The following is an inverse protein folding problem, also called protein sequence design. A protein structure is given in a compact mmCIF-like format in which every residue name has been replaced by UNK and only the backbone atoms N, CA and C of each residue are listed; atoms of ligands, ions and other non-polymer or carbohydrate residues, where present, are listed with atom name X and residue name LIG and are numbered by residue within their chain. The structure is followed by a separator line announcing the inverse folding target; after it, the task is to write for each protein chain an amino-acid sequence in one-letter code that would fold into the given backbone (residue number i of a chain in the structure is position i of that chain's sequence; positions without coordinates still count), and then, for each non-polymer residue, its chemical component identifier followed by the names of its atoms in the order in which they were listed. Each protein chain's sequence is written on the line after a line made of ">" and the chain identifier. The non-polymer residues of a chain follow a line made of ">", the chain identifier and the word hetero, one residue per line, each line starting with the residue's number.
data_IF_530272580627
#
_entry.id   IF_530272580627
#
_cell.length_a   1.000
_cell.length_b   1.000
_cell.length_c   1.000
_cell.angle_alpha   90.00
_cell.angle_beta   90.00
_cell.angle_gamma   90.00
#
_symmetry.space_group_name_H-M   'P 1'
#
loop_
_entity.id
_entity.type
_entity.pdbx_description
1 polymer ?
#
# COMPACT_ATOMS: atom_id res chain seq x y z
N UNK A 1 6.27 -32.72 -80.37
CA UNK A 1 5.03 -33.15 -80.63
C UNK A 1 4.86 -33.94 -79.30
N UNK A 2 4.15 -33.06 -78.13
CA UNK A 2 3.07 -33.39 -77.05
C UNK A 2 3.32 -34.35 -76.20
N UNK A 3 2.94 -33.35 -75.28
CA UNK A 3 3.25 -34.14 -73.53
C UNK A 3 1.73 -34.39 -73.57
N UNK A 4 1.64 -35.89 -72.73
CA UNK A 4 0.13 -36.25 -72.27
C UNK A 4 -0.29 -36.13 -70.73
N UNK A 5 -1.42 -36.11 -71.15
CA UNK A 5 -2.88 -35.41 -70.27
C UNK A 5 -2.60 -35.99 -68.54
N UNK A 6 -3.58 -34.97 -67.87
CA UNK A 6 -3.57 -35.62 -66.48
C UNK A 6 -4.69 -34.55 -66.27
N UNK A 7 -5.86 -35.40 -65.59
CA UNK A 7 -7.13 -34.93 -65.50
C UNK A 7 -7.62 -36.21 -64.89
N UNK A 8 -8.62 -35.80 -63.21
CA UNK A 8 -8.93 -34.17 -62.37
C UNK A 8 -9.52 -34.58 -61.21
N UNK A 9 -9.51 -34.12 -60.06
CA UNK A 9 -10.56 -34.04 -59.11
C UNK A 9 -10.53 -32.58 -58.06
N UNK A 10 -11.48 -32.07 -58.78
CA UNK A 10 -12.60 -31.60 -57.73
C UNK A 10 -11.97 -30.77 -56.00
N UNK A 11 -11.90 -29.17 -56.49
CA UNK A 11 -12.90 -28.72 -55.33
C UNK A 11 -13.09 -28.54 -53.88
N UNK A 12 -12.05 -28.83 -53.26
CA UNK A 12 -11.77 -28.56 -51.49
C UNK A 12 -11.01 -28.18 -50.54
N UNK A 13 -9.82 -26.85 -51.48
CA UNK A 13 -8.83 -26.41 -51.02
C UNK A 13 -9.00 -25.06 -51.18
N UNK A 14 -9.93 -24.28 -51.34
CA UNK A 14 -10.86 -22.56 -51.33
C UNK A 14 -11.33 -22.84 -50.37
N UNK A 15 -12.23 -23.32 -49.49
CA UNK A 15 -13.00 -23.12 -48.18
C UNK A 15 -12.24 -22.86 -46.77
N UNK A 16 -11.64 -24.00 -47.26
CA UNK A 16 -10.24 -24.14 -45.99
C UNK A 16 -9.57 -22.77 -45.40
N UNK A 17 -9.09 -22.42 -46.69
CA UNK A 17 -7.90 -21.16 -46.73
C UNK A 17 -8.75 -19.58 -46.31
N UNK A 18 -10.05 -19.99 -45.98
CA UNK A 18 -10.19 -18.29 -45.93
C UNK A 18 -11.30 -19.15 -44.25
N UNK A 19 -11.00 -20.33 -43.36
CA UNK A 19 -11.61 -20.45 -41.90
C UNK A 19 -10.10 -20.54 -41.28
N UNK A 20 -8.82 -20.68 -41.79
CA UNK A 20 -7.73 -20.43 -41.14
C UNK A 20 -7.08 -19.02 -41.28
N UNK A 21 -7.79 -18.11 -41.64
CA UNK A 21 -7.80 -16.59 -41.63
C UNK A 21 -8.72 -16.00 -40.56
N UNK A 22 -9.25 -16.65 -40.28
CA UNK A 22 -10.62 -16.48 -39.34
C UNK A 22 -10.49 -16.91 -37.93
N UNK A 23 -9.33 -17.45 -37.39
CA UNK A 23 -8.98 -18.04 -36.02
C UNK A 23 -7.91 -17.77 -35.24
N UNK A 24 -7.33 -16.34 -35.49
CA UNK A 24 -6.05 -15.91 -35.10
C UNK A 24 -6.93 -14.30 -34.41
N UNK A 25 -7.72 -14.16 -34.63
CA UNK A 25 -8.42 -12.57 -34.49
C UNK A 25 -9.18 -13.10 -32.50
N UNK A 26 -7.95 -12.98 -31.72
CA UNK A 26 -8.36 -12.86 -30.44
C UNK A 26 -7.02 -12.66 -29.66
N UNK A 27 -5.87 -12.33 -30.43
CA UNK A 27 -4.62 -12.31 -29.36
C UNK A 27 -4.57 -10.97 -29.19
N UNK A 28 -4.53 -10.77 -27.69
CA UNK A 28 -4.11 -9.93 -26.86
C UNK A 28 -3.05 -8.78 -27.41
N UNK A 29 -2.98 -7.52 -27.83
CA UNK A 29 -1.66 -7.00 -28.18
C UNK A 29 -0.38 -6.98 -27.04
N UNK A 30 -0.13 -8.31 -26.19
CA UNK A 30 0.89 -8.12 -25.48
C UNK A 30 1.78 -9.46 -25.55
N UNK A 31 2.74 -9.36 -25.75
CA UNK A 31 3.92 -10.72 -26.50
C UNK A 31 3.66 -11.42 -24.87
N UNK A 32 3.26 -12.83 -24.34
CA UNK A 32 3.34 -13.01 -23.31
C UNK A 32 4.71 -13.59 -22.96
N UNK A 33 5.34 -13.93 -22.01
CA UNK A 33 6.52 -14.17 -21.47
C UNK A 33 6.66 -15.84 -22.19
N UNK A 34 7.72 -16.20 -22.62
CA UNK A 34 7.91 -17.10 -23.42
C UNK A 34 7.32 -18.75 -22.40
N UNK A 35 8.17 -18.49 -20.85
CA UNK A 35 7.46 -19.69 -19.95
C UNK A 35 6.08 -19.50 -19.64
N UNK A 36 5.06 -18.64 -19.98
CA UNK A 36 3.77 -17.88 -18.99
C UNK A 36 2.56 -18.26 -20.02
N UNK A 37 1.09 -18.74 -19.79
CA UNK A 37 0.76 -18.48 -20.58
C UNK A 37 -0.57 -17.43 -20.16
N UNK A 38 -0.90 -16.54 -20.61
CA UNK A 38 -1.65 -14.99 -20.86
C UNK A 38 -3.16 -15.39 -21.15
N UNK A 39 -3.76 -14.78 -20.22
CA UNK A 39 -5.35 -14.56 -20.84
C UNK A 39 -5.86 -12.77 -20.25
N UNK A 40 -6.54 -12.18 -20.65
CA UNK A 40 -7.05 -10.33 -20.23
C UNK A 40 -6.85 -10.20 -18.94
N UNK A 41 -6.86 -11.50 -18.14
CA UNK A 41 -7.00 -11.05 -16.83
C UNK A 41 -6.01 -12.13 -15.47
N UNK A 42 -5.38 -13.01 -16.40
CA UNK A 42 -4.41 -13.75 -15.81
C UNK A 42 -3.11 -14.08 -16.93
N UNK A 43 -1.86 -13.85 -15.87
CA UNK A 43 -0.40 -14.24 -15.89
C UNK A 43 -0.16 -15.59 -15.46
N UNK A 44 -0.34 -16.68 -16.00
CA UNK A 44 0.25 -18.23 -15.27
C UNK A 44 1.06 -19.12 -15.95
N UNK A 45 2.84 -18.89 -15.01
CA UNK A 45 3.96 -19.27 -15.38
C UNK A 45 4.46 -20.59 -14.33
N UNK A 46 4.19 -21.27 -14.97
CA UNK A 46 4.49 -23.21 -14.43
C UNK A 46 4.97 -23.99 -14.74
N UNK A 47 6.09 -22.96 -16.15
CA UNK A 47 7.19 -23.62 -16.61
C UNK A 47 8.52 -23.20 -15.92
N UNK A 48 9.50 -24.18 -15.51
CA UNK A 48 10.64 -23.91 -14.74
C UNK A 48 11.01 -22.92 -15.52
N UNK A 49 11.97 -21.89 -14.90
CA UNK A 49 12.70 -20.84 -15.63
C UNK A 49 14.07 -20.41 -14.91
N UNK A 50 15.13 -19.85 -15.21
CA UNK A 50 15.69 -19.00 -15.07
C UNK A 50 16.26 -17.53 -15.12
N UNK A 51 15.38 -17.32 -15.28
CA UNK A 51 15.35 -15.68 -15.63
C UNK A 51 14.98 -15.05 -13.93
N UNK A 52 16.17 -13.96 -14.18
CA UNK A 52 16.12 -12.98 -12.55
C UNK A 52 14.97 -11.84 -12.97
N UNK A 53 14.12 -11.69 -13.72
CA UNK A 53 13.39 -10.69 -14.00
C UNK A 53 12.15 -11.17 -13.99
N UNK A 54 11.13 -10.25 -13.15
CA UNK A 54 9.68 -10.58 -13.14
C UNK A 54 8.51 -10.31 -14.58
N UNK A 55 8.02 -11.41 -15.11
CA UNK A 55 7.54 -11.12 -16.44
C UNK A 55 6.78 -10.03 -16.21
N UNK A 56 7.29 -9.62 -17.29
CA UNK A 56 6.69 -8.33 -17.85
C UNK A 56 5.91 -8.54 -18.99
N UNK A 57 4.86 -8.14 -19.19
CA UNK A 57 4.07 -8.30 -20.51
C UNK A 57 4.71 -7.20 -21.49
N UNK A 58 4.92 -8.19 -22.85
CA UNK A 58 5.70 -7.26 -23.99
C UNK A 58 4.99 -6.44 -24.98
N UNK A 59 5.26 -5.23 -24.71
CA UNK A 59 4.19 -4.25 -25.60
C UNK A 59 4.57 -4.34 -27.30
N UNK A 60 3.85 -5.02 -27.95
CA UNK A 60 3.77 -4.44 -29.54
C UNK A 60 3.82 -3.16 -30.28
N UNK A 61 4.84 -2.86 -30.70
CA UNK A 61 5.12 -1.56 -31.55
C UNK A 61 4.54 -1.83 -32.63
N UNK A 62 3.05 -1.73 -32.82
CA UNK A 62 2.73 -1.40 -34.23
C UNK A 62 2.15 -0.20 -34.56
N UNK A 63 3.55 0.34 -35.10
CA UNK A 63 3.97 1.96 -35.99
C UNK A 63 2.75 2.60 -36.00
N UNK A 64 1.84 2.60 -35.17
CA UNK A 64 0.45 3.90 -35.75
C UNK A 64 0.57 5.40 -34.49
N UNK A 65 0.43 6.39 -35.41
CA UNK A 65 0.34 7.68 -34.82
C UNK A 65 -0.66 7.41 -33.66
N UNK A 66 0.18 8.23 -32.98
CA UNK A 66 -0.47 8.92 -31.62
C UNK A 66 -1.98 8.48 -30.98
N UNK A 67 -2.02 7.79 -29.92
CA UNK A 67 -3.65 8.21 -28.97
C UNK A 67 -3.44 6.38 -28.33
N UNK A 68 -2.39 5.81 -28.26
CA UNK A 68 -2.62 4.45 -27.61
C UNK A 68 -2.46 4.01 -25.87
N UNK A 69 -1.73 5.29 -25.30
CA UNK A 69 -1.10 5.22 -23.98
C UNK A 69 -2.04 4.72 -22.85
N UNK A 70 -3.49 5.06 -23.34
CA UNK A 70 -4.45 4.71 -22.30
C UNK A 70 -4.95 3.33 -22.22
N UNK A 71 -4.75 2.51 -23.89
CA UNK A 71 -5.08 1.45 -24.01
C UNK A 71 -4.34 0.45 -23.02
N UNK A 72 -2.70 1.01 -23.23
CA UNK A 72 -2.19 -0.32 -22.89
C UNK A 72 -1.83 -0.25 -21.25
N UNK A 73 -2.51 1.10 -20.50
CA UNK A 73 -2.37 0.95 -18.85
C UNK A 73 -3.85 -0.04 -18.53
N UNK A 74 -4.96 0.42 -19.79
CA UNK A 74 -5.93 -0.30 -19.15
C UNK A 74 -5.44 -1.66 -19.29
N UNK A 75 -4.65 -2.44 -20.39
CA UNK A 75 -4.51 -3.73 -20.12
C UNK A 75 -4.01 -4.62 -19.33
N UNK A 76 -3.15 -3.16 -18.59
CA UNK A 76 -1.96 -4.24 -17.30
C UNK A 76 -2.71 -4.05 -15.76
N UNK A 77 -4.13 -3.15 -15.75
CA UNK A 77 -4.97 -2.85 -14.96
C UNK A 77 -6.05 -4.06 -14.60
N UNK A 78 -5.88 -4.34 -16.04
CA UNK A 78 -7.34 -5.70 -16.32
C UNK A 78 -6.70 -6.88 -15.54
N UNK A 79 -5.54 -7.26 -15.58
CA UNK A 79 -4.88 -8.52 -14.80
C UNK A 79 -5.20 -8.61 -13.36
N UNK A 80 -5.87 -9.02 -13.05
CA UNK A 80 -6.39 -9.52 -11.64
C UNK A 80 -5.97 -10.12 -10.54
N UNK A 81 -5.18 -11.87 -11.76
CA UNK A 81 -4.01 -13.03 -11.53
C UNK A 81 -2.77 -12.78 -11.86
N UNK A 82 -1.78 -13.17 -10.89
CA UNK A 82 -0.38 -13.09 -11.61
C UNK A 82 -0.32 -14.63 -10.39
N UNK A 83 0.46 -15.78 -11.32
CA UNK A 83 0.93 -16.85 -10.70
C UNK A 83 2.36 -16.95 -11.24
N UNK A 84 3.47 -17.54 -10.50
CA UNK A 84 4.46 -18.09 -11.00
C UNK A 84 5.23 -18.90 -9.88
N UNK A 85 5.59 -20.04 -10.35
CA UNK A 85 5.92 -21.14 -9.93
C UNK A 85 7.35 -21.85 -10.80
N UNK A 86 8.01 -22.83 -10.16
CA UNK A 86 9.46 -22.75 -10.14
C UNK A 86 10.62 -21.83 -10.60
N UNK A 87 10.30 -20.63 -10.55
CA UNK A 87 11.62 -19.49 -10.91
C UNK A 87 12.53 -19.51 -10.57
N UNK A 88 13.76 -20.05 -10.58
CA UNK A 88 15.07 -20.14 -9.75
C UNK A 88 15.63 -19.21 -10.02
N UNK A 89 15.59 -18.38 -10.54
CA UNK A 89 16.61 -17.64 -11.24
C UNK A 89 15.80 -15.47 -10.24
N UNK A 90 14.25 -15.98 -10.36
CA UNK A 90 13.68 -14.89 -9.59
C UNK A 90 13.76 -14.42 -7.32
N UNK A 91 15.10 -13.84 -7.20
CA UNK A 91 15.64 -13.43 -5.83
C UNK A 91 14.80 -12.30 -5.36
N UNK A 92 14.45 -11.31 -6.08
CA UNK A 92 14.21 -10.30 -5.69
C UNK A 92 12.90 -10.14 -6.31
N UNK A 93 11.64 -9.82 -5.66
CA UNK A 93 10.13 -9.15 -6.17
C UNK A 93 10.61 -7.15 -6.08
N UNK A 94 10.86 -6.60 -7.07
CA UNK A 94 10.92 -5.46 -6.71
C UNK A 94 9.62 -4.54 -6.82
N UNK A 95 9.59 -3.08 -6.39
CA UNK A 95 8.78 -2.15 -6.63
C UNK A 95 7.75 -2.10 -7.53
N UNK A 96 9.23 -1.61 -8.80
CA UNK A 96 8.52 -1.26 -10.15
C UNK A 96 7.99 -2.84 -10.90
N UNK A 97 8.66 -3.88 -10.49
CA UNK A 97 7.57 -4.93 -10.93
C UNK A 97 6.36 -5.12 -10.81
N UNK A 98 5.56 -4.68 -9.90
CA UNK A 98 4.20 -4.52 -8.97
C UNK A 98 3.72 -3.34 -9.78
N UNK A 99 4.04 -2.25 -10.05
CA UNK A 99 3.32 -0.74 -9.87
C UNK A 99 2.40 -1.14 -11.13
N UNK A 100 2.84 -1.64 -12.32
CA UNK A 100 1.51 -1.43 -13.08
C UNK A 100 0.18 -2.27 -12.76
N UNK A 101 0.29 -2.99 -12.18
CA UNK A 101 -0.79 -4.27 -11.73
C UNK A 101 -1.73 -3.62 -10.82
N UNK A 102 -1.80 -2.82 -10.83
CA UNK A 102 -2.94 -1.60 -9.87
C UNK A 102 -4.61 -2.40 -9.59
N UNK A 103 -4.93 -3.41 -10.55
CA UNK A 103 -6.24 -4.16 -10.21
C UNK A 103 -6.09 -5.58 -9.26
N UNK A 104 -4.31 -5.94 -9.61
CA UNK A 104 -4.01 -7.09 -9.33
C UNK A 104 -5.07 -7.54 -7.75
N UNK A 105 -5.39 -8.87 -7.52
CA UNK A 105 -6.43 -9.73 -6.36
C UNK A 105 -5.56 -10.75 -6.04
N UNK A 106 -4.90 -11.31 -6.64
CA UNK A 106 -4.12 -12.42 -5.96
C UNK A 106 -2.63 -13.28 -6.50
N UNK A 107 -1.77 -12.88 -5.84
CA UNK A 107 -0.52 -13.44 -6.01
C UNK A 107 -0.16 -14.70 -5.89
N UNK A 108 0.71 -15.41 -6.68
CA UNK A 108 1.34 -16.26 -6.52
C UNK A 108 2.71 -16.81 -7.07
N UNK A 109 3.19 -16.56 -6.07
CA UNK A 109 4.87 -16.87 -6.49
C UNK A 109 5.64 -18.13 -5.07
N UNK A 110 5.36 -19.34 -6.06
CA UNK A 110 5.95 -20.43 -4.78
C UNK A 110 6.89 -21.31 -5.40
N UNK A 111 7.49 -21.89 -4.88
CA UNK A 111 8.26 -22.79 -5.27
C UNK A 111 9.78 -22.38 -6.24
N UNK A 112 9.99 -21.59 -5.71
CA UNK A 112 11.09 -20.61 -6.34
C UNK A 112 12.23 -20.08 -5.47
N UNK A 113 12.86 -19.09 -6.25
CA UNK A 113 14.11 -18.84 -5.57
C UNK A 113 14.29 -17.22 -4.49
N UNK A 114 12.75 -17.15 -4.04
CA UNK A 114 12.69 -15.30 -3.70
C UNK A 114 12.75 -15.53 -2.12
N UNK A 115 13.80 -14.53 -2.29
CA UNK A 115 14.64 -14.05 -1.29
C UNK A 115 14.38 -13.05 -0.45
N UNK A 116 14.09 -11.76 -0.80
CA UNK A 116 13.56 -10.57 -0.92
C UNK A 116 12.36 -9.37 -1.53
N UNK A 117 11.90 -9.02 -1.09
CA UNK A 117 10.44 -8.26 -1.48
C UNK A 117 10.89 -7.23 -0.73
N UNK A 118 10.94 -6.02 -2.15
CA UNK A 118 11.17 -5.09 -1.39
C UNK A 118 9.95 -4.24 -0.86
N UNK A 119 10.05 -2.99 0.10
CA UNK A 119 9.63 -2.55 1.16
C UNK A 119 7.98 -1.93 1.12
N UNK A 120 7.80 -1.65 -0.42
CA UNK A 120 6.90 -0.87 -1.15
C UNK A 120 6.42 -1.69 -2.33
N UNK A 121 6.83 -2.84 -2.49
CA UNK A 121 6.05 -3.81 -3.71
C UNK A 121 4.87 -3.91 -3.90
N UNK A 122 4.39 -3.83 -2.91
CA UNK A 122 2.39 -3.74 -3.12
C UNK A 122 1.64 -2.16 -2.84
N UNK A 123 2.56 -1.33 -2.67
CA UNK A 123 1.75 0.47 -2.44
C UNK A 123 0.97 0.53 -3.84
N UNK A 124 1.05 0.63 -5.02
CA UNK A 124 0.26 0.14 -6.11
C UNK A 124 -0.80 -1.00 -6.62
N UNK A 125 -1.05 -2.04 -5.52
CA UNK A 125 -2.05 -3.09 -5.58
C UNK A 125 -2.83 -3.01 -4.40
N UNK A 126 -3.61 -2.11 -4.15
CA UNK A 126 -4.77 -1.77 -3.36
C UNK A 126 -5.86 -2.67 -3.18
N UNK A 127 -5.97 -3.65 -4.00
CA UNK A 127 -7.10 -4.52 -4.21
C UNK A 127 -6.65 -5.91 -4.60
N UNK A 128 -5.19 -6.13 -3.67
CA UNK A 128 -4.46 -7.36 -3.40
C UNK A 128 -4.72 -8.73 -2.03
N UNK A 129 -5.66 -9.28 -1.73
CA UNK A 129 -6.34 -10.14 -1.26
C UNK A 129 -5.43 -11.04 -1.18
N UNK A 130 -5.15 -11.93 -1.67
CA UNK A 130 -4.74 -13.54 -1.73
C UNK A 130 -3.06 -13.44 -2.35
N UNK A 131 -2.07 -13.74 -1.09
CA UNK A 131 -0.90 -13.73 -1.32
C UNK A 131 -0.15 -15.07 -1.04
N UNK A 132 0.75 -15.63 -1.88
CA UNK A 132 0.86 -16.96 -1.38
C UNK A 132 2.57 -17.13 -2.14
N UNK A 133 3.25 -17.00 -1.34
CA UNK A 133 4.42 -16.80 -0.86
C UNK A 133 5.44 -18.41 -0.87
N UNK A 134 4.64 -19.47 -0.24
CA UNK A 134 5.31 -20.85 0.32
C UNK A 134 6.29 -21.67 -0.78
N UNK A 135 6.76 -22.39 -0.17
CA UNK A 135 8.29 -23.16 -0.35
C UNK A 135 9.43 -21.89 -1.33
N UNK A 136 9.28 -20.84 -0.86
CA UNK A 136 10.79 -19.87 -0.73
C UNK A 136 11.21 -19.65 -0.13
N UNK A 137 12.76 -19.66 -0.24
CA UNK A 137 13.97 -19.08 1.01
C UNK A 137 13.56 -18.20 1.28
N UNK A 138 12.38 -17.40 1.86
CA UNK A 138 12.63 -16.38 2.40
C UNK A 138 12.84 -16.30 4.24
N UNK A 139 13.71 -15.61 4.49
CA UNK A 139 14.46 -15.68 6.17
C UNK A 139 13.78 -14.79 7.19
N UNK A 140 12.92 -13.99 6.33
CA UNK A 140 12.27 -12.71 7.40
C UNK A 140 11.08 -11.62 6.17
N UNK A 141 10.33 -11.42 6.48
CA UNK A 141 9.28 -10.65 5.70
C UNK A 141 8.63 -9.49 6.87
N UNK A 142 8.91 -8.38 6.44
CA UNK A 142 8.05 -7.43 7.23
C UNK A 142 6.62 -7.26 6.74
N UNK A 143 5.91 -6.74 8.34
CA UNK A 143 4.53 -6.46 8.15
C UNK A 143 4.06 -5.11 6.94
N UNK A 144 4.62 -4.35 7.03
CA UNK A 144 4.60 -3.15 6.06
C UNK A 144 4.37 -3.34 4.91
N UNK A 145 4.43 -4.23 4.36
CA UNK A 145 4.21 -4.36 2.86
C UNK A 145 2.64 -4.97 2.65
N UNK A 146 2.04 -5.29 3.98
CA UNK A 146 0.81 -5.16 4.10
C UNK A 146 0.02 -4.81 4.24
N UNK A 147 0.34 -3.55 4.81
CA UNK A 147 -0.21 -2.26 6.07
C UNK A 147 -1.33 -2.18 5.39
N UNK A 148 -1.81 -1.58 3.97
CA UNK A 148 -2.40 -1.13 3.68
C UNK A 148 -3.78 -2.16 2.79
N UNK A 149 -3.00 -3.62 2.86
CA UNK A 149 -3.86 -4.37 1.96
C UNK A 149 -4.53 -4.93 3.26
N UNK A 150 -6.41 -5.39 2.39
CA UNK A 150 -7.28 -6.35 3.56
C UNK A 150 -6.74 -7.86 3.22
N UNK A 151 -5.92 -8.80 3.46
CA UNK A 151 -5.60 -9.69 3.09
C UNK A 151 -6.45 -10.58 3.68
N UNK A 152 -6.80 -11.72 2.85
CA UNK A 152 -7.91 -13.10 3.22
C UNK A 152 -7.08 -13.95 3.75
N UNK A 153 -6.10 -14.11 2.59
CA UNK A 153 -4.91 -15.14 3.25
C UNK A 153 -3.64 -14.95 2.59
N UNK A 154 -3.05 -15.07 3.45
CA UNK A 154 -1.15 -15.24 3.32
C UNK A 154 -0.69 -16.56 3.61
N UNK A 155 -0.21 -17.23 2.20
CA UNK A 155 0.63 -18.48 2.46
C UNK A 155 1.90 -18.56 2.77
N UNK A 156 2.55 -18.84 3.58
CA UNK A 156 3.77 -19.02 4.13
C UNK A 156 4.18 -20.59 4.21
N UNK A 157 3.66 -21.64 3.55
CA UNK A 157 3.78 -22.81 3.94
C UNK A 157 4.97 -23.24 3.53
N UNK A 158 5.96 -23.98 4.35
CA UNK A 158 7.29 -24.57 4.18
C UNK A 158 8.46 -23.55 3.63
N UNK A 159 7.95 -22.32 4.34
CA UNK A 159 9.04 -21.06 4.42
C UNK A 159 9.35 -21.25 6.07
N UNK A 160 10.84 -21.31 6.15
CA UNK A 160 11.47 -21.56 7.53
C UNK A 160 12.08 -20.22 7.77
N UNK A 161 11.76 -19.00 8.47
CA UNK A 161 11.94 -18.34 9.29
C UNK A 161 13.28 -18.03 9.75
N UNK A 162 14.04 -17.38 10.46
CA UNK A 162 15.17 -16.95 11.37
C UNK A 162 14.29 -16.16 12.55
N UNK A 163 14.22 -17.25 13.72
CA UNK A 163 13.89 -16.75 14.58
C UNK A 163 14.00 -15.45 15.07
N UNK A 164 13.44 -14.12 15.72
CA UNK A 164 13.84 -13.28 15.62
C UNK A 164 12.31 -11.91 15.65
N UNK A 165 12.66 -10.79 16.68
CA UNK A 165 11.72 -9.59 16.42
C UNK A 165 10.78 -9.37 15.40
N UNK A 166 11.48 -9.21 13.91
CA UNK A 166 10.99 -9.01 12.70
C UNK A 166 10.06 -9.86 12.38
N UNK A 167 10.08 -11.21 12.97
CA UNK A 167 9.04 -12.37 12.27
C UNK A 167 7.94 -12.17 13.07
N UNK A 168 7.67 -11.64 14.55
CA UNK A 168 7.06 -11.52 15.70
C UNK A 168 5.53 -11.01 15.21
N UNK A 169 5.45 -10.27 14.11
CA UNK A 169 4.32 -9.98 14.01
C UNK A 169 3.32 -11.41 13.30
N UNK A 170 4.19 -12.20 12.61
CA UNK A 170 3.38 -13.32 11.97
C UNK A 170 2.96 -14.50 13.10
N UNK A 171 3.83 -14.26 14.25
CA UNK A 171 3.65 -15.26 15.39
C UNK A 171 2.13 -14.67 15.93
N UNK A 172 2.22 -13.34 16.30
CA UNK A 172 0.91 -12.72 16.36
C UNK A 172 -0.60 -12.74 15.41
N UNK A 173 -0.02 -12.75 14.28
CA UNK A 173 -1.37 -13.10 13.58
C UNK A 173 -1.99 -13.83 13.50
N UNK A 174 -1.04 -15.44 13.59
CA UNK A 174 -1.06 -16.57 13.93
C UNK A 174 -2.01 -16.86 14.79
N UNK A 175 -1.67 -16.01 16.25
CA UNK A 175 -2.27 -16.08 18.00
C UNK A 175 -4.23 -15.27 17.23
N UNK A 176 -4.49 -14.27 16.41
CA UNK A 176 -5.40 -13.63 16.18
C UNK A 176 -6.19 -13.93 15.36
N UNK A 177 -5.89 -15.14 14.43
CA UNK A 177 -6.67 -15.93 13.48
C UNK A 177 -6.46 -14.61 12.29
N UNK A 178 -5.37 -14.08 11.95
CA UNK A 178 -5.58 -13.04 10.58
C UNK A 178 -4.71 -13.66 9.51
N UNK A 179 -5.26 -13.39 8.59
CA UNK A 179 -5.09 -13.97 7.27
C UNK A 179 -4.67 -15.17 7.00
N UNK A 180 -5.73 -16.02 7.53
CA UNK A 180 -5.55 -17.17 7.26
C UNK A 180 -3.99 -18.23 8.00
N UNK A 181 -3.86 -17.37 8.43
CA UNK A 181 -2.22 -18.23 8.81
C UNK A 181 -2.52 -19.05 10.59
N UNK A 182 -3.42 -19.11 11.06
CA UNK A 182 -3.92 -19.89 11.99
C UNK A 182 -3.98 -21.34 11.28
N UNK A 183 -4.12 -21.52 10.43
CA UNK A 183 -4.30 -22.77 9.74
C UNK A 183 -2.89 -23.64 9.29
N UNK A 184 -2.04 -22.87 8.95
CA UNK A 184 -0.85 -23.25 8.72
C UNK A 184 0.15 -24.17 10.15
N UNK A 185 1.63 -24.67 9.63
CA UNK A 185 2.38 -25.20 10.14
C UNK A 185 3.71 -24.34 9.80
N UNK A 186 3.55 -23.04 11.03
CA UNK A 186 5.07 -22.05 10.65
C UNK A 186 6.33 -22.49 11.22
N UNK A 187 7.15 -22.38 11.01
CA UNK A 187 8.28 -22.81 11.89
C UNK A 187 9.60 -22.09 11.83
N UNK A 188 10.40 -21.47 12.26
CA UNK A 188 11.38 -20.31 12.44
C UNK A 188 12.97 -21.68 12.94
N UNK A 189 14.09 -21.06 12.73
CA UNK A 189 15.93 -21.65 13.00
C UNK A 189 16.00 -20.57 14.30
N UNK A 190 16.18 -21.01 15.64
CA UNK A 190 16.62 -20.68 16.90
C UNK A 190 18.16 -21.00 16.56
N UNK A 191 19.12 -20.31 16.22
CA UNK A 191 20.53 -20.77 15.85
C UNK A 191 20.30 -22.04 15.10
N UNK A 192 20.86 -23.36 15.25
CA UNK A 192 20.47 -24.58 14.71
C UNK A 192 19.23 -25.51 14.71
N UNK A 193 18.03 -25.16 15.80
CA UNK A 193 17.49 -25.65 15.92
C UNK A 193 16.12 -24.99 15.27
N UNK A 194 15.42 -25.98 14.73
CA UNK A 194 14.31 -26.06 13.99
C UNK A 194 12.87 -25.86 15.30
N UNK A 195 12.07 -24.47 15.33
CA UNK A 195 10.91 -24.74 16.46
C UNK A 195 9.92 -24.24 15.68
N UNK A 196 8.71 -24.73 16.05
CA UNK A 196 7.36 -24.44 15.96
C UNK A 196 7.15 -22.21 16.20
N UNK A 197 6.86 -21.90 14.79
CA UNK A 197 6.97 -20.34 14.78
C UNK A 197 5.88 -19.32 16.57
N UNK A 198 4.98 -20.33 16.76
CA UNK A 198 4.16 -20.20 17.73
C UNK A 198 4.89 -20.82 19.64
N UNK A 199 5.97 -21.60 19.20
CA UNK A 199 6.77 -21.51 20.16
C UNK A 199 8.14 -19.96 20.56
N UNK A 200 8.01 -19.25 19.54
CA UNK A 200 9.15 -18.45 19.73
C UNK A 200 8.94 -17.60 20.86
N UNK A 201 9.87 -17.05 21.70
CA UNK A 201 10.28 -16.39 22.82
C UNK A 201 11.47 -15.82 22.57
N UNK A 202 11.20 -14.45 22.10
CA UNK A 202 11.99 -13.29 22.45
C UNK A 202 11.86 -12.33 23.36
N UNK A 203 12.41 -11.87 23.73
CA UNK A 203 12.49 -10.94 24.97
C UNK A 203 12.47 -9.44 24.53
N UNK A 204 11.82 -8.66 25.33
CA UNK A 204 11.90 -7.30 24.86
C UNK A 204 11.39 -6.86 23.10
N UNK A 205 10.65 -7.48 22.66
CA UNK A 205 9.80 -7.54 21.27
C UNK A 205 8.31 -7.76 21.56
N UNK A 206 7.63 -6.28 21.68
CA UNK A 206 6.13 -6.06 21.57
C UNK A 206 5.53 -5.30 20.46
N UNK A 207 4.75 -5.13 20.51
CA UNK A 207 4.20 -4.14 19.84
C UNK A 207 4.08 -2.40 20.56
N UNK A 208 3.91 -1.87 19.64
CA UNK A 208 4.26 -0.15 20.79
C UNK A 208 3.19 -0.08 20.96
N UNK A 209 2.90 0.99 21.86
CA UNK A 209 2.37 1.85 22.53
C UNK A 209 2.03 3.61 22.77
N UNK A 210 1.16 3.56 22.05
CA UNK A 210 0.49 5.24 21.85
C UNK A 210 -0.27 5.80 23.12
N UNK A 211 0.09 6.70 23.06
CA UNK A 211 -0.12 7.85 23.92
C UNK A 211 -0.19 9.49 23.43
N UNK A 212 -1.71 10.15 24.15
CA UNK A 212 -1.87 11.58 23.08
C UNK A 212 -2.05 12.33 24.48
N UNK A 213 -1.30 13.92 24.40
CA UNK A 213 -1.68 14.31 25.65
C UNK A 213 -3.35 15.07 26.05
N UNK A 214 -4.14 14.61 24.84
CA UNK A 214 -5.66 14.91 24.77
C UNK A 214 -6.47 14.10 24.24
N UNK A 215 -7.80 14.00 24.18
CA UNK A 215 -8.49 12.84 23.46
C UNK A 215 -8.94 13.77 22.72
N UNK A 216 -9.51 14.88 23.70
CA UNK A 216 -10.78 15.78 22.33
C UNK A 216 -10.03 16.97 22.65
N UNK A 217 -9.95 17.92 21.59
CA UNK A 217 -9.35 19.42 21.56
C UNK A 217 -10.43 20.67 20.95
N UNK A 218 -10.57 21.00 21.79
CA UNK A 218 -11.56 22.77 21.18
C UNK A 218 -10.38 23.53 21.24
N UNK A 219 -10.33 24.13 19.98
CA UNK A 219 -9.86 25.72 20.06
C UNK A 219 -10.57 27.16 19.20
N UNK A 220 -10.06 27.90 19.23
CA UNK A 220 -10.51 29.06 18.34
C UNK A 220 -9.90 29.13 17.25
N UNK A 221 -10.49 29.22 16.11
CA UNK A 221 -10.35 30.08 14.95
C UNK A 221 -9.18 30.77 14.93
N UNK A 222 -7.94 30.60 14.30
CA UNK A 222 -6.88 31.31 14.29
C UNK A 222 -5.73 31.20 15.42
N UNK A 223 -6.66 30.50 16.58
CA UNK A 223 -4.92 30.36 17.03
C UNK A 223 -4.12 29.08 17.21
N UNK A 224 -2.70 29.40 17.79
CA UNK A 224 -2.10 28.22 17.77
C UNK A 224 -1.89 27.48 18.48
N UNK A 225 -1.77 26.03 18.67
CA UNK A 225 -1.60 24.99 19.76
C UNK A 225 -0.92 23.63 19.19
N UNK A 226 -0.35 23.25 20.52
CA UNK A 226 0.80 22.42 20.28
C UNK A 226 -0.03 21.02 20.37
N UNK A 227 0.37 20.10 20.36
CA UNK A 227 -0.03 18.57 21.00
C UNK A 227 0.65 17.38 20.85
N UNK A 228 1.34 16.89 21.58
CA UNK A 228 2.06 15.89 21.42
C UNK A 228 1.63 13.79 21.56
N UNK A 229 2.39 13.54 20.99
CA UNK A 229 2.67 12.17 20.76
C UNK A 229 3.02 11.28 21.57
N UNK A 230 3.06 10.37 22.05
CA UNK A 230 4.65 9.66 22.73
C UNK A 230 4.43 8.07 22.58
N UNK A 231 4.78 7.95 21.66
CA UNK A 231 5.08 6.27 21.23
C UNK A 231 6.16 5.54 22.05
N UNK A 232 5.74 4.38 23.03
CA UNK A 232 7.12 3.90 23.69
C UNK A 232 6.62 1.98 22.95
N UNK A 233 7.95 1.32 23.52
CA UNK A 233 8.18 0.03 23.00
C UNK A 233 9.09 -0.38 22.64
N UNK A 234 9.40 -1.53 22.26
CA UNK A 234 10.84 -2.33 22.33
C UNK A 234 10.41 -3.55 21.51
N UNK A 235 11.11 -3.29 20.05
CA UNK A 235 11.70 -2.34 19.42
C UNK A 235 11.26 -0.89 19.79
N UNK A 236 12.48 0.21 19.59
CA UNK A 236 11.74 1.55 19.72
C UNK A 236 10.71 2.16 18.51
N UNK A 237 9.80 2.47 18.88
CA UNK A 237 8.75 2.82 17.55
C UNK A 237 9.21 4.05 16.89
N UNK A 238 9.42 3.98 15.82
CA UNK A 238 9.02 5.27 15.52
C UNK A 238 7.78 5.82 15.08
N UNK A 239 7.56 7.18 15.40
CA UNK A 239 6.42 7.64 15.72
C UNK A 239 5.93 9.15 14.57
N UNK A 240 4.81 9.37 14.32
CA UNK A 240 4.34 10.12 13.15
C UNK A 240 2.60 10.51 13.59
N UNK A 241 2.63 11.49 12.86
CA UNK A 241 1.08 12.66 13.13
C UNK A 241 0.56 12.49 11.77
N UNK A 242 -0.57 11.70 11.16
CA UNK A 242 -1.00 11.70 9.90
C UNK A 242 -2.08 12.86 9.98
N UNK A 243 -1.36 14.00 9.30
CA UNK A 243 -1.78 15.63 8.68
C UNK A 243 -2.49 15.32 7.19
N UNK A 244 -2.12 14.48 6.82
CA UNK A 244 -2.88 14.17 5.45
C UNK A 244 -3.98 14.60 5.45
N UNK A 245 -5.15 16.18 4.64
CA UNK A 245 -5.97 16.50 4.58
C UNK A 245 -5.95 17.63 5.51
N UNK A 246 -5.19 18.12 5.86
CA UNK A 246 -5.44 18.81 7.21
C UNK A 246 -5.07 20.26 6.63
N UNK A 247 -5.49 21.66 6.40
CA UNK A 247 -5.49 22.65 6.05
C UNK A 247 -5.09 23.71 6.90
N UNK A 248 -5.17 23.43 7.65
CA UNK A 248 -4.18 24.31 8.98
C UNK A 248 -2.94 24.39 8.71
N UNK A 249 -1.98 24.95 8.74
CA UNK A 249 -0.72 24.69 8.70
C UNK A 249 0.39 24.05 10.02
N UNK A 250 1.27 23.01 9.42
CA UNK A 250 1.24 22.44 10.75
C UNK A 250 3.10 21.97 10.76
N UNK A 251 3.93 22.08 12.29
CA UNK A 251 4.90 22.05 12.55
C UNK A 251 4.94 20.41 13.11
N UNK A 252 5.93 19.49 12.80
CA UNK A 252 6.46 18.52 13.36
C UNK A 252 8.24 18.56 14.39
N UNK A 253 7.81 18.41 15.73
CA UNK A 253 9.34 18.37 15.99
C UNK A 253 9.17 17.02 17.06
N UNK A 254 10.53 16.05 16.61
CA UNK A 254 11.01 15.15 17.20
C UNK A 254 11.84 15.12 18.63
N UNK A 255 11.20 14.62 19.93
CA UNK A 255 11.72 14.46 20.60
C UNK A 255 12.01 12.67 21.07
N UNK A 256 13.24 12.65 21.14
CA UNK A 256 13.57 10.97 21.43
C UNK A 256 14.44 10.47 22.83
N UNK A 257 13.46 10.36 23.33
CA UNK A 257 14.23 9.84 25.07
C UNK A 257 14.68 8.34 25.13
N UNK A 258 16.11 7.83 24.04
CA UNK A 258 16.40 6.52 24.64
C UNK A 258 16.47 6.11 25.63
N UNK A 259 16.23 4.32 25.94
CA UNK A 259 16.27 3.59 24.64
C UNK A 259 14.49 3.80 23.88
N UNK A 260 13.03 4.13 25.36
CA UNK A 260 11.99 3.38 25.26
C UNK A 260 10.88 4.44 24.82
N UNK A 261 11.56 5.95 24.49
CA UNK A 261 10.47 6.85 24.26
C UNK A 261 10.43 7.46 23.08
N UNK A 262 9.93 7.44 22.01
CA UNK A 262 9.94 8.82 20.86
C UNK A 262 9.07 9.68 21.20
N UNK A 263 8.90 10.91 20.83
CA UNK A 263 7.54 11.91 21.24
C UNK A 263 7.74 12.64 19.99
N UNK A 264 6.48 12.90 19.77
CA UNK A 264 6.33 13.87 18.56
C UNK A 264 5.31 15.06 18.88
N UNK A 265 5.64 16.20 18.64
CA UNK A 265 4.89 17.28 18.83
C UNK A 265 4.44 17.60 17.98
N UNK A 266 3.50 18.20 17.70
CA UNK A 266 2.39 18.70 16.51
C UNK A 266 2.43 20.40 16.74
N UNK A 267 2.51 20.96 16.14
CA UNK A 267 2.21 22.93 16.26
C UNK A 267 1.48 22.72 15.02
N UNK A 268 -0.16 23.30 15.64
CA UNK A 268 -0.71 23.84 14.34
C UNK A 268 -0.63 25.33 14.61
N UNK A 269 -0.71 25.96 13.61
CA UNK A 269 -0.77 27.32 13.43
C UNK A 269 -1.62 27.71 12.71
N UNK A 270 -2.60 28.89 13.05
CA UNK A 270 -3.60 29.72 12.31
C UNK A 270 -4.43 29.09 12.21
N UNK A 271 -4.86 28.50 13.02
CA UNK A 271 -6.39 26.94 13.14
C UNK A 271 -7.52 27.48 11.72
N UNK A 272 -7.28 26.77 11.17
CA UNK A 272 -8.83 27.06 9.89
C UNK A 272 -10.03 26.15 10.23
N UNK A 273 -11.22 26.88 10.22
CA UNK A 273 -12.19 26.25 10.73
C UNK A 273 -12.69 25.03 9.41
N UNK A 274 -12.24 25.14 8.24
CA UNK A 274 -12.27 23.58 7.53
C UNK A 274 -12.27 22.58 8.41
N UNK A 275 -11.19 22.50 9.46
CA UNK A 275 -10.25 21.29 9.97
C UNK A 275 -11.26 21.00 11.39
N UNK A 276 -12.53 21.25 11.41
CA UNK A 276 -13.43 21.34 12.37
C UNK A 276 -14.23 19.70 11.91
N UNK A 277 -14.08 19.00 12.93
CA UNK A 277 -14.13 17.43 13.24
C UNK A 277 -12.97 16.78 12.56
N UNK A 278 -11.91 17.06 12.67
CA UNK A 278 -10.46 16.73 11.67
C UNK A 278 -10.07 15.71 12.76
N UNK A 279 -9.95 14.66 12.93
CA UNK A 279 -9.38 13.19 13.73
C UNK A 279 -7.50 13.88 13.50
N UNK A 280 -6.95 14.31 14.10
CA UNK A 280 -5.38 14.31 14.33
C UNK A 280 -4.99 12.86 15.10
N UNK A 281 -4.52 11.90 14.10
CA UNK A 281 -4.33 10.69 14.24
C UNK A 281 -2.65 10.91 14.16
N UNK A 282 -2.34 10.02 15.24
CA UNK A 282 -0.86 9.88 16.07
C UNK A 282 -0.56 8.19 15.60
N UNK A 283 0.71 7.64 14.75
CA UNK A 283 1.02 6.20 14.79
C UNK A 283 2.15 6.27 14.91
N UNK A 284 2.25 5.29 15.50
CA UNK A 284 3.93 4.43 16.61
C UNK A 284 3.96 3.30 15.85
N UNK A 285 4.97 2.99 15.35
CA UNK A 285 5.29 1.73 14.06
C UNK A 285 6.51 0.81 14.99
N UNK A 286 6.61 -0.32 15.08
CA UNK A 286 8.11 -1.11 15.25
C UNK A 286 7.75 -2.11 14.38
N UNK A 287 8.67 -3.00 14.42
CA UNK A 287 9.08 -4.16 13.38
C UNK A 287 8.00 -5.70 14.07
N UNK A 288 7.10 -5.23 15.01
CA UNK A 288 6.10 -5.98 15.86
C UNK A 288 5.10 -5.63 14.78
N UNK A 289 4.73 -4.50 15.00
CA UNK A 289 3.47 -3.86 13.94
C UNK A 289 3.26 -2.15 14.74
N UNK A 290 1.64 -2.48 14.43
CA UNK A 290 1.54 -0.78 14.37
C UNK A 290 0.45 -0.26 15.58
N UNK A 291 0.77 0.93 16.43
CA UNK A 291 -0.57 1.11 17.02
C UNK A 291 -0.76 2.42 16.64
N UNK A 292 -2.06 3.59 17.04
CA UNK A 292 -2.88 4.48 17.20
C UNK A 292 -3.57 5.38 18.08
N UNK A 293 -3.11 6.60 18.48
CA UNK A 293 -3.96 7.30 19.33
C UNK A 293 -4.41 8.58 18.47
N UNK A 294 -5.44 8.47 18.75
CA UNK A 294 -6.55 10.22 18.15
C UNK A 294 -6.90 11.44 19.00
N UNK A 295 -6.57 12.36 18.12
CA UNK A 295 -7.95 13.82 18.92
C UNK A 295 -8.74 13.97 18.46
N UNK A 296 -10.20 14.36 18.61
CA UNK A 296 -11.37 15.04 17.80
C UNK A 296 -10.59 16.49 18.13
N UNK A 297 -10.44 17.37 16.80
CA UNK A 297 -10.74 18.97 16.75
C UNK A 297 -11.89 19.42 16.91
N UNK A 298 -12.40 20.49 17.75
CA UNK A 298 -13.92 21.05 17.48
C UNK A 298 -12.92 22.62 17.65
N UNK A 299 -13.41 23.49 16.41
CA UNK A 299 -12.99 24.89 16.18
C UNK A 299 -14.36 25.56 16.41
N UNK A 300 -14.05 26.59 17.10
CA UNK A 300 -14.69 27.67 17.63
C UNK A 300 -14.42 28.82 16.71
N UNK A 301 -15.26 29.60 16.39
CA UNK A 301 -15.89 30.71 15.69
C UNK A 301 -15.13 31.61 16.78
N UNK A 302 -14.70 32.80 17.02
CA UNK A 302 -14.29 33.66 17.88
C UNK A 302 -15.48 34.84 16.93
N UNK A 303 -16.57 34.66 17.66
CA UNK A 303 -17.62 35.88 17.48
C UNK A 303 -16.95 37.00 18.42
N UNK A 304 -17.07 37.52 17.08
CA UNK A 304 -16.55 39.68 18.17
C UNK A 304 -18.38 39.69 18.81
N UNK A 305 -18.41 39.77 20.18
CA UNK A 305 -19.55 39.96 20.72
C UNK A 305 -20.09 40.81 19.72
N UNK A 306 -21.66 40.97 19.50
CA UNK A 306 -22.13 42.22 19.07
C UNK A 306 -22.56 43.38 19.91
N UNK A 307 -22.48 43.09 21.15
CA UNK A 307 -21.72 43.83 22.15
C UNK A 307 -20.68 44.89 21.95
N UNK A 308 -19.79 44.38 21.52
CA UNK A 308 -18.59 45.26 20.74
C UNK A 308 -18.45 45.78 19.71
N UNK A 309 -19.61 45.12 18.65
CA UNK A 309 -19.44 46.07 18.25
C UNK A 309 -20.42 47.24 17.88
N UNK A 310 -21.84 47.14 19.08
CA UNK A 310 -22.33 48.20 19.45
C UNK A 310 -21.56 49.54 19.46
N UNK A 311 -20.28 48.73 20.70
CA UNK A 311 -19.43 49.94 21.62
C UNK A 311 -18.75 50.63 20.23
N UNK A 312 -18.46 49.91 19.21
CA UNK A 312 -17.20 50.24 18.30
C UNK A 312 -18.84 51.46 17.39
N UNK A 313 -19.72 50.99 17.22
CA UNK A 313 -20.19 52.03 15.89
C UNK A 313 -21.18 53.19 16.89
N UNK A 314 -21.38 53.12 18.33
CA UNK A 314 -21.76 54.09 19.49
C UNK A 314 -20.71 55.23 19.50
N UNK A 315 -19.15 55.17 19.66
CA UNK A 315 -18.04 55.75 19.35
C UNK A 315 -17.73 56.32 17.82
N UNK A 316 -18.37 55.55 16.83
CA UNK A 316 -17.81 56.27 15.58
C UNK A 316 -19.42 56.96 15.24
N UNK A 317 -20.24 56.79 16.53
CA UNK A 317 -21.38 58.07 15.97
C UNK A 317 -21.16 59.27 16.98
N UNK A 318 -20.62 59.10 18.13
CA UNK A 318 -20.24 60.42 18.90
C UNK A 318 -18.98 61.34 18.11
N UNK A 319 -18.18 60.40 16.88
CA UNK A 319 -17.53 61.01 16.56
C UNK A 319 -18.34 62.01 15.62
N UNK A 320 -19.02 61.61 14.91
CA UNK A 320 -19.86 62.04 13.73
C UNK A 320 -20.85 62.99 14.29
N UNK A 321 -21.03 63.27 15.49
CA UNK A 321 -22.40 64.52 15.92
C UNK A 321 -21.24 65.97 16.92
N UNK A 322 -19.73 65.03 17.14
CA UNK A 322 -19.26 66.31 17.27
C UNK A 322 -18.56 66.98 16.93
N UNK A 323 -18.18 66.84 15.16
CA UNK A 323 -18.26 67.25 14.14
C UNK A 323 -18.70 68.62 14.05
N UNK A 324 -20.35 68.64 14.34
CA UNK A 324 -21.38 69.19 13.56
C UNK A 324 -21.82 70.30 15.00
N UNK A 325 -20.78 70.49 16.27
CA UNK A 325 -21.38 71.63 16.96
C UNK A 325 -20.17 72.34 17.46
N UNK A 326 -19.24 72.71 16.52
CA UNK A 326 -18.08 73.67 16.20
C UNK A 326 -18.33 74.17 15.04
N UNK A 327 -18.77 74.88 14.77
CA UNK A 327 -18.96 76.26 14.03
C UNK A 327 -19.67 77.47 14.53
N UNK A 328 -19.47 78.89 15.31
CA UNK A 328 -20.08 79.82 16.08
C UNK A 328 -21.09 80.51 15.34
#
# INVERSE_FOLDING_TARGET
>A
MDLSFCTPTICWWRVLFLLSIFQDYLSSMLDCPPTCSCSPTEIYCNKSDNGKFFPLLALQDTGSNGNNSNSIQDLFKNITSIHIENWTGLQTLRDVDMELYTGLQRLTIMNSNLRLIQARAFAQNPHLRYINLSKNPLTMLSWQLFQNLQLSELRLDDVVFDCGCDVRWIQLWQQRREAELHRQQLYCYSGASRIPLRNMNISLCDLPRTSVTHRNLTVVEGANITVACNGSGSPLPEVDWTVGGLHSINTHQSNVDWPNVHSINLTLVNMSREDNGFILTCIAENVVGMSNASIELTIQLSYLSLSSLRGVMLILWEQHHCMHCRQP
#
